data_IF_813439664296
#
_entry.id   IF_813439664296
#
_cell.length_a   1.000
_cell.length_b   1.000
_cell.length_c   1.000
_cell.angle_alpha   90.00
_cell.angle_beta   90.00
_cell.angle_gamma   90.00
#
_symmetry.space_group_name_H-M   'P 1'
#
loop_
_entity.id
_entity.type
_entity.pdbx_description
1 polymer ?
#
# COMPACT_ATOMS: atom_id res chain seq x y z
N UNK A 1 2.03 -8.05 23.87
CA UNK A 1 3.66 -7.71 22.96
C UNK A 1 3.08 -8.78 21.98
N UNK A 2 3.33 -10.20 22.15
CA UNK A 2 3.41 -11.28 20.86
C UNK A 2 2.70 -10.40 19.39
N UNK A 3 1.63 -10.12 19.96
CA UNK A 3 0.68 -9.19 18.46
C UNK A 3 1.47 -8.49 17.64
N UNK A 4 2.25 -7.39 18.67
CA UNK A 4 3.06 -6.68 17.85
C UNK A 4 4.24 -6.78 16.93
N UNK A 5 4.62 -8.06 17.42
CA UNK A 5 6.02 -8.83 16.98
C UNK A 5 5.46 -9.56 15.76
N UNK A 6 3.87 -9.97 15.71
CA UNK A 6 2.84 -11.06 14.74
C UNK A 6 2.72 -9.72 13.56
N UNK A 7 2.40 -9.22 13.81
CA UNK A 7 2.03 -7.82 12.80
C UNK A 7 3.49 -7.32 12.35
N UNK A 8 4.63 -7.28 12.62
CA UNK A 8 5.78 -7.07 11.85
C UNK A 8 5.95 -8.44 11.33
N UNK A 9 5.96 -9.51 11.39
CA UNK A 9 6.28 -10.91 11.02
C UNK A 9 5.38 -11.10 9.44
N UNK A 10 3.79 -10.42 9.61
CA UNK A 10 3.60 -10.13 8.05
C UNK A 10 4.15 -9.61 7.63
N UNK A 11 4.47 -8.39 7.72
CA UNK A 11 5.40 -7.38 6.92
C UNK A 11 6.68 -8.32 6.03
N UNK A 12 7.50 -8.82 7.49
CA UNK A 12 8.70 -9.79 6.72
C UNK A 12 8.06 -11.06 5.79
N UNK A 13 6.63 -11.69 6.07
CA UNK A 13 6.62 -13.07 5.10
C UNK A 13 5.95 -12.51 3.89
N UNK A 14 5.32 -11.27 3.94
CA UNK A 14 5.33 -10.48 2.47
C UNK A 14 6.04 -10.05 1.63
N UNK A 15 7.27 -9.75 2.61
CA UNK A 15 8.77 -9.07 1.67
C UNK A 15 9.43 -10.42 0.98
N UNK A 16 9.04 -11.76 1.85
CA UNK A 16 9.70 -13.03 1.30
C UNK A 16 9.07 -13.68 0.21
N UNK A 17 7.21 -13.70 0.36
CA UNK A 17 6.50 -14.08 -0.84
C UNK A 17 7.01 -13.22 -2.05
N UNK A 18 7.16 -12.20 -1.76
CA UNK A 18 7.07 -11.64 -2.88
C UNK A 18 8.72 -11.71 -3.59
N UNK A 19 9.75 -11.92 -2.35
CA UNK A 19 11.00 -12.34 -3.16
C UNK A 19 11.25 -13.49 -4.05
N UNK A 20 10.37 -14.57 -3.41
CA UNK A 20 9.84 -15.68 -3.87
C UNK A 20 9.47 -15.40 -5.12
N UNK A 21 8.37 -14.99 -5.25
CA UNK A 21 7.86 -14.68 -6.51
C UNK A 21 8.19 -13.77 -7.66
N UNK A 22 9.01 -13.70 -8.00
CA UNK A 22 10.13 -12.82 -8.77
C UNK A 22 9.04 -11.99 -9.73
N UNK A 23 7.78 -12.50 -10.14
CA UNK A 23 7.20 -12.31 -11.84
C UNK A 23 6.44 -11.31 -10.84
N UNK A 24 5.75 -11.55 -9.81
CA UNK A 24 5.12 -10.85 -8.73
C UNK A 24 5.36 -9.65 -8.51
N UNK A 25 6.96 -9.27 -8.36
CA UNK A 25 7.72 -8.38 -7.63
C UNK A 25 7.96 -7.63 -8.38
N UNK A 26 8.07 -8.11 -9.89
CA UNK A 26 8.22 -6.89 -11.01
C UNK A 26 6.83 -6.45 -11.50
N UNK A 27 5.64 -7.11 -11.22
CA UNK A 27 4.33 -6.55 -11.59
C UNK A 27 4.48 -5.94 -10.52
N UNK A 28 4.22 -5.67 -9.49
CA UNK A 28 4.02 -4.87 -8.37
C UNK A 28 4.88 -3.20 -8.62
N UNK A 29 6.04 -3.19 -9.02
CA UNK A 29 6.96 -2.37 -9.55
C UNK A 29 6.26 -1.70 -10.66
N UNK A 30 5.29 -2.37 -11.80
CA UNK A 30 5.23 -1.92 -12.99
C UNK A 30 4.42 -0.08 -12.95
N UNK A 31 3.52 -0.17 -11.93
CA UNK A 31 2.75 1.12 -12.00
C UNK A 31 3.98 2.58 -11.53
N UNK A 32 4.98 2.33 -10.79
CA UNK A 32 6.06 3.17 -10.56
C UNK A 32 7.09 3.33 -12.08
N UNK A 33 6.56 1.66 -12.38
CA UNK A 33 8.13 2.53 -13.73
C UNK A 33 7.48 2.89 -14.65
N UNK A 34 5.60 2.72 -14.89
CA UNK A 34 5.06 3.64 -15.94
C UNK A 34 4.91 4.96 -15.72
N UNK A 35 4.54 4.77 -14.38
CA UNK A 35 5.14 6.51 -14.01
C UNK A 35 6.00 7.15 -14.24
N UNK A 36 7.34 6.44 -13.63
CA UNK A 36 8.43 6.69 -14.33
C UNK A 36 8.16 7.34 -15.82
N UNK A 37 8.84 6.45 -16.32
CA UNK A 37 8.66 6.31 -17.94
C UNK A 37 7.53 7.59 -18.52
N UNK A 38 6.29 7.73 -17.88
CA UNK A 38 5.49 9.08 -18.51
C UNK A 38 6.15 10.07 -17.93
N UNK A 39 6.68 10.37 -16.49
CA UNK A 39 7.09 11.80 -16.42
C UNK A 39 8.73 12.23 -16.82
N UNK A 40 9.58 11.23 -17.16
CA UNK A 40 10.72 11.05 -18.00
C UNK A 40 10.45 11.67 -19.45
N UNK A 41 9.43 11.03 -20.16
CA UNK A 41 8.66 11.40 -21.49
C UNK A 41 8.40 12.63 -21.74
N UNK A 42 7.78 13.46 -20.51
CA UNK A 42 7.07 14.53 -20.77
C UNK A 42 8.35 15.67 -20.06
N UNK A 43 9.32 15.61 -19.36
CA UNK A 43 10.27 16.18 -19.45
C UNK A 43 11.07 16.29 -20.47
N UNK A 44 11.76 14.65 -21.02
CA UNK A 44 12.63 14.82 -22.13
C UNK A 44 11.81 15.69 -23.26
N UNK A 45 10.39 15.28 -23.43
CA UNK A 45 9.97 16.45 -24.58
C UNK A 45 10.06 17.46 -24.53
N UNK A 46 9.53 18.17 -22.78
CA UNK A 46 9.73 19.56 -22.71
C UNK A 46 11.74 19.89 -23.05
N UNK A 47 12.58 19.17 -22.72
CA UNK A 47 13.84 19.20 -23.09
C UNK A 47 14.17 19.50 -24.70
N UNK A 48 13.56 18.73 -25.09
CA UNK A 48 13.49 19.08 -27.12
C UNK A 48 13.03 19.79 -27.75
N UNK A 49 11.79 19.94 -27.52
CA UNK A 49 10.73 21.19 -27.75
C UNK A 49 10.36 22.16 -27.13
N UNK A 50 10.98 22.54 -25.94
CA UNK A 50 10.26 23.35 -25.02
C UNK A 50 10.77 25.04 -25.23
N UNK A 51 12.44 24.95 -26.28
CA UNK A 51 12.42 25.94 -27.02
C UNK A 51 11.94 26.55 -27.86
N UNK A 52 11.29 25.51 -28.87
CA UNK A 52 10.26 25.91 -29.76
C UNK A 52 8.65 26.23 -29.16
N UNK A 53 8.32 25.95 -28.10
CA UNK A 53 6.92 25.58 -27.39
C UNK A 53 7.04 27.28 -27.13
N UNK A 54 8.48 28.21 -26.55
CA UNK A 54 8.55 29.80 -25.81
C UNK A 54 8.40 30.21 -26.59
N UNK A 55 9.46 29.93 -27.93
CA UNK A 55 9.10 30.71 -28.96
C UNK A 55 7.36 31.03 -29.61
N UNK A 56 6.95 29.64 -30.03
CA UNK A 56 5.86 29.91 -30.82
C UNK A 56 4.55 30.64 -29.76
N UNK A 57 4.63 30.55 -28.23
CA UNK A 57 4.03 31.63 -27.12
C UNK A 57 4.45 33.00 -27.13
N UNK A 58 5.46 33.25 -27.65
CA UNK A 58 5.96 34.57 -27.86
C UNK A 58 6.33 35.56 -28.96
N UNK A 59 5.20 35.83 -30.27
CA UNK A 59 5.45 36.07 -31.25
C UNK A 59 6.13 37.39 -30.68
N UNK A 60 5.05 38.27 -29.85
CA UNK A 60 5.27 40.03 -29.34
C UNK A 60 6.44 39.90 -29.50
N UNK A 61 7.29 38.94 -29.01
CA UNK A 61 9.33 39.42 -28.64
C UNK A 61 9.80 38.71 -30.08
N UNK A 62 9.37 38.86 -31.15
CA UNK A 62 9.90 38.58 -32.60
C UNK A 62 10.78 39.73 -32.70
N UNK A 63 10.17 41.05 -32.29
CA UNK A 63 10.74 42.28 -32.95
C UNK A 63 11.82 42.88 -32.18
N UNK A 64 12.25 42.24 -31.16
CA UNK A 64 12.77 42.40 -29.70
C UNK A 64 14.79 42.41 -30.68
N UNK A 65 15.04 43.56 -29.75
CA UNK A 65 16.97 43.99 -30.32
C UNK A 65 17.55 42.87 -29.69
N UNK A 66 18.59 42.21 -30.16
CA UNK A 66 19.42 40.80 -29.72
C UNK A 66 20.09 42.20 -28.52
N UNK A 67 20.57 41.22 -27.15
CA UNK A 67 20.29 39.76 -26.82
C UNK A 67 18.70 40.00 -26.09
N UNK A 68 18.06 40.63 -26.19
CA UNK A 68 17.00 40.46 -24.98
C UNK A 68 15.63 39.62 -25.15
N UNK A 69 15.27 39.55 -26.86
CA UNK A 69 14.62 38.12 -27.13
C UNK A 69 14.85 36.67 -26.62
N UNK A 70 16.34 36.37 -26.73
CA UNK A 70 17.23 35.17 -26.25
C UNK A 70 17.25 35.18 -25.27
N UNK A 71 17.24 35.94 -24.33
CA UNK A 71 17.31 36.22 -22.62
C UNK A 71 16.03 35.96 -22.14
N UNK A 72 15.04 36.62 -22.99
CA UNK A 72 13.86 37.06 -22.25
C UNK A 72 13.14 35.27 -22.47
N UNK A 73 13.31 34.29 -23.68
CA UNK A 73 13.18 33.29 -24.20
C UNK A 73 13.28 32.28 -23.45
N UNK A 74 15.07 32.28 -22.65
CA UNK A 74 15.66 31.25 -22.18
C UNK A 74 15.33 31.10 -20.94
N UNK A 75 15.08 32.41 -20.15
CA UNK A 75 14.46 32.43 -18.31
C UNK A 75 12.96 31.73 -18.71
N UNK A 76 12.13 32.03 -20.00
CA UNK A 76 11.11 31.38 -19.73
C UNK A 76 11.03 29.67 -20.06
N UNK A 77 11.91 29.11 -20.26
CA UNK A 77 12.10 28.01 -20.79
C UNK A 77 12.82 27.29 -19.68
N UNK A 78 13.73 28.17 -19.26
CA UNK A 78 14.25 27.61 -17.66
C UNK A 78 13.09 27.40 -16.42
N UNK A 79 12.13 28.81 -16.51
CA UNK A 79 11.22 28.64 -15.57
C UNK A 79 9.65 27.18 -15.62
N UNK A 80 9.81 27.38 -17.22
CA UNK A 80 8.86 26.22 -17.78
C UNK A 80 9.44 24.68 -17.17
N UNK A 81 10.96 24.84 -17.65
CA UNK A 81 11.43 23.21 -17.04
C UNK A 81 11.36 23.28 -15.50
N UNK A 82 11.56 24.25 -14.84
CA UNK A 82 11.71 24.11 -13.05
C UNK A 82 10.19 23.91 -12.63
N UNK A 83 9.08 24.62 -13.41
CA UNK A 83 8.02 24.04 -12.67
C UNK A 83 7.11 22.87 -13.18
N UNK A 84 7.67 22.27 -14.32
CA UNK A 84 7.50 21.03 -14.80
C UNK A 84 7.68 19.96 -13.80
N UNK A 85 9.19 20.33 -13.45
CA UNK A 85 10.22 19.30 -12.45
C UNK A 85 9.48 19.70 -11.14
N UNK A 86 8.96 20.85 -10.65
CA UNK A 86 8.43 20.80 -9.47
C UNK A 86 7.30 19.70 -9.09
N UNK A 87 6.13 20.09 -10.49
CA UNK A 87 4.88 19.47 -10.36
C UNK A 87 5.19 17.67 -10.91
N UNK A 88 6.07 17.34 -11.56
CA UNK A 88 6.84 15.98 -11.96
C UNK A 88 6.97 15.63 -10.03
N UNK A 89 7.67 16.09 -9.25
CA UNK A 89 7.73 15.79 -7.82
C UNK A 89 6.92 15.52 -7.44
N UNK A 90 5.92 16.32 -7.30
CA UNK A 90 4.57 16.73 -6.27
C UNK A 90 3.85 15.79 -7.00
N UNK A 91 3.47 15.44 -7.94
CA UNK A 91 2.28 14.46 -8.36
C UNK A 91 2.50 12.98 -9.00
N UNK A 92 4.20 12.67 -8.99
CA UNK A 92 4.64 11.54 -9.33
C UNK A 92 3.88 10.47 -7.96
N UNK A 93 3.79 10.54 -6.68
CA UNK A 93 3.09 9.41 -5.89
C UNK A 93 2.21 9.84 -6.13
N UNK A 94 1.01 10.73 -6.14
CA UNK A 94 -0.29 10.82 -6.61
C UNK A 94 -0.53 9.81 -7.81
N UNK A 95 0.26 10.09 -8.81
CA UNK A 95 -0.03 9.41 -9.95
C UNK A 95 0.34 7.63 -10.11
N UNK A 96 1.77 7.88 -9.54
CA UNK A 96 1.42 6.22 -9.21
C UNK A 96 0.73 5.43 -8.36
N UNK A 97 0.14 6.14 -7.37
CA UNK A 97 -0.98 5.45 -6.40
C UNK A 97 -2.39 5.37 -7.36
N UNK A 98 -2.71 6.56 -8.08
CA UNK A 98 -3.79 5.80 -9.03
C UNK A 98 -3.97 5.04 -10.06
N UNK A 99 -2.57 5.10 -10.65
CA UNK A 99 -2.20 3.79 -12.04
C UNK A 99 -1.96 2.33 -11.04
N UNK A 100 -1.55 2.34 -9.57
CA UNK A 100 -1.34 1.24 -9.21
C UNK A 100 -2.19 0.67 -8.32
N UNK A 101 -3.27 0.64 -8.42
CA UNK A 101 -4.88 0.10 -7.81
C UNK A 101 -5.04 -1.21 -8.54
N UNK A 102 -4.92 -1.52 -9.77
CA UNK A 102 -5.47 -2.60 -10.54
C UNK A 102 -4.28 -3.80 -10.88
N UNK A 103 -2.50 -2.96 -10.19
CA UNK A 103 -1.97 -4.23 -9.93
C UNK A 103 -1.67 -4.79 -9.09
N UNK A 104 -1.91 -3.47 -7.73
CA UNK A 104 -1.69 -4.20 -6.25
C UNK A 104 -3.16 -5.10 -5.87
N UNK A 105 -4.46 -4.92 -6.55
CA UNK A 105 -5.36 -5.89 -6.67
C UNK A 105 -5.24 -7.15 -6.94
N UNK A 106 -4.49 -7.46 -7.84
CA UNK A 106 -3.97 -8.41 -8.98
C UNK A 106 -2.95 -9.42 -8.25
N UNK A 107 -1.91 -8.21 -7.32
CA UNK A 107 -0.85 -9.11 -6.78
C UNK A 107 -1.52 -9.71 -5.70
N UNK A 108 -2.63 -8.84 -4.39
CA UNK A 108 -3.45 -9.67 -3.41
C UNK A 108 -4.00 -10.46 -3.85
N UNK A 109 -4.82 -10.89 -5.27
CA UNK A 109 -5.38 -12.32 -5.82
C UNK A 109 -4.40 -13.33 -5.59
N UNK A 110 -3.67 -13.25 -6.23
CA UNK A 110 -2.02 -14.18 -6.55
C UNK A 110 -1.69 -14.54 -5.19
N UNK A 111 -1.63 -13.84 -4.08
CA UNK A 111 -1.71 -13.78 -2.72
C UNK A 111 -2.22 -14.97 -2.50
N UNK A 112 -3.54 -14.36 -2.04
CA UNK A 112 -4.93 -15.12 -1.85
C UNK A 112 -4.94 -16.22 -2.26
N UNK A 113 -4.62 -16.91 -3.95
CA UNK A 113 -4.28 -18.23 -4.40
C UNK A 113 -3.33 -18.65 -4.15
N UNK A 114 -2.45 -18.47 -3.61
CA UNK A 114 -0.86 -19.17 -3.59
C UNK A 114 -1.18 -19.79 -1.94
N UNK A 115 -1.96 -19.07 -0.93
CA UNK A 115 -1.84 -19.38 0.27
C UNK A 115 -3.40 -20.42 0.76
N UNK A 116 -4.48 -19.93 0.04
CA UNK A 116 -5.58 -20.75 0.05
C UNK A 116 -5.91 -22.15 -0.14
N UNK A 117 -5.90 -23.19 1.14
CA UNK A 117 -5.89 -24.31 0.77
C UNK A 117 -7.11 -25.08 -0.34
N UNK A 118 -7.65 -24.05 -1.25
CA UNK A 118 -8.41 -23.96 -2.39
C UNK A 118 -7.99 -23.92 -3.48
N UNK A 119 -6.71 -23.22 -3.69
CA UNK A 119 -6.50 -22.57 -4.52
C UNK A 119 -7.39 -21.48 -5.06
N UNK A 120 -8.43 -21.17 -4.48
CA UNK A 120 -9.32 -19.89 -4.99
C UNK A 120 -8.87 -18.65 -4.11
N UNK A 121 -9.93 -17.29 -5.00
CA UNK A 121 -9.06 -16.29 -4.30
C UNK A 121 -10.99 -15.56 -4.41
N UNK A 122 -11.37 -14.91 -3.16
CA UNK A 122 -12.23 -14.45 -2.86
C UNK A 122 -12.71 -13.48 -3.71
N UNK A 123 -13.98 -13.58 -4.65
CA UNK A 123 -14.83 -12.30 -5.89
C UNK A 123 -15.42 -11.80 -5.37
N UNK A 124 -15.52 -10.92 -5.75
CA UNK A 124 -16.84 -9.06 -5.18
C UNK A 124 -17.96 -9.94 -6.02
N UNK A 125 -18.33 -10.50 -6.95
CA UNK A 125 -19.15 -10.40 -7.84
C UNK A 125 -19.80 -9.50 -8.56
N UNK A 126 -19.80 -8.15 -7.96
CA UNK A 126 -20.71 -6.82 -7.71
C UNK A 126 -20.28 -6.11 -9.18
N UNK A 127 -21.07 -5.88 -9.74
CA UNK A 127 -20.49 -4.49 -11.28
C UNK A 127 -19.57 -3.69 -11.17
N UNK A 128 -18.99 -3.42 -11.88
CA UNK A 128 -17.81 -2.84 -11.74
C UNK A 128 -17.85 -1.44 -11.52
N UNK A 129 -18.97 -1.05 -11.50
CA UNK A 129 -19.42 0.31 -11.74
C UNK A 129 -20.05 0.46 -9.77
N UNK A 130 -20.57 -0.35 -8.89
CA UNK A 130 -21.12 -0.72 -8.04
C UNK A 130 -19.37 -0.42 -6.97
N UNK A 131 -19.32 -1.92 -7.61
CA UNK A 131 -17.46 -1.40 -6.44
C UNK A 131 -16.99 -0.09 -6.26
N UNK A 132 -16.50 0.09 -7.85
CA UNK A 132 -15.87 1.73 -7.91
C UNK A 132 -16.61 2.72 -7.39
N UNK A 133 -17.58 2.97 -6.59
CA UNK A 133 -18.89 3.75 -5.98
C UNK A 133 -18.25 3.65 -4.66
N UNK A 134 -18.78 2.10 -3.86
CA UNK A 134 -18.56 1.98 -2.65
C UNK A 134 -17.37 2.19 -2.60
N UNK A 135 -15.99 1.62 -2.92
CA UNK A 135 -14.49 1.81 -2.52
C UNK A 135 -14.39 3.53 -2.93
N UNK A 136 -15.11 4.11 -3.85
CA UNK A 136 -14.61 5.48 -3.99
C UNK A 136 -15.21 6.40 -2.30
N UNK A 137 -16.45 5.74 -2.10
CA UNK A 137 -17.34 6.67 -1.08
C UNK A 137 -16.19 6.35 0.48
N UNK A 138 -15.73 5.11 0.38
CA UNK A 138 -15.18 4.69 1.85
C UNK A 138 -13.58 5.10 1.69
N UNK A 139 -12.86 5.06 0.48
CA UNK A 139 -11.62 5.85 0.79
C UNK A 139 -11.88 7.50 1.39
N UNK A 140 -12.98 8.12 0.71
CA UNK A 140 -13.33 9.40 1.14
C UNK A 140 -13.80 9.50 2.78
N UNK A 141 -13.84 8.60 3.18
CA UNK A 141 -14.68 8.52 4.47
C UNK A 141 -13.28 8.48 5.04
N UNK A 142 -12.48 7.38 5.09
CA UNK A 142 -11.09 7.62 5.26
C UNK A 142 -9.97 8.86 5.45
N UNK A 143 -9.92 9.35 4.27
CA UNK A 143 -9.46 10.34 3.93
C UNK A 143 -9.92 11.71 4.93
N UNK A 144 -11.20 11.46 4.70
CA UNK A 144 -11.74 12.77 5.98
C UNK A 144 -11.20 12.53 6.85
N UNK A 145 -11.28 10.98 7.83
CA UNK A 145 -10.87 10.81 9.21
C UNK A 145 -9.29 11.31 9.18
N UNK A 146 -8.18 10.72 8.18
CA UNK A 146 -6.56 10.89 8.16
C UNK A 146 -6.57 12.48 8.40
N UNK A 147 -7.76 13.53 7.49
CA UNK A 147 -7.26 14.54 7.71
C UNK A 147 -8.06 15.39 8.87
N UNK A 148 -8.70 14.90 9.33
CA UNK A 148 -9.40 14.84 11.09
C UNK A 148 -8.33 14.91 11.90
N UNK A 149 -7.11 13.58 11.73
CA UNK A 149 -6.38 13.76 12.79
C UNK A 149 -5.13 14.15 12.18
N UNK A 150 -4.92 14.29 11.56
CA UNK A 150 -3.56 15.36 10.65
C UNK A 150 -3.89 16.58 11.40
N UNK A 151 -5.08 16.83 11.26
CA UNK A 151 -5.11 18.68 11.70
C UNK A 151 -5.45 18.56 13.09
N UNK A 152 -5.39 17.72 14.06
CA UNK A 152 -5.65 17.58 15.48
C UNK A 152 -4.31 17.39 15.94
N UNK A 153 -3.75 16.65 14.99
CA UNK A 153 -2.12 16.35 15.65
C UNK A 153 -1.22 17.49 15.37
N UNK A 154 -1.35 17.94 14.12
CA UNK A 154 -0.98 19.42 13.71
C UNK A 154 -1.45 20.56 14.86
N UNK A 155 -2.42 21.02 15.15
CA UNK A 155 -2.80 21.61 16.68
C UNK A 155 -1.97 21.40 17.58
N UNK A 156 -1.94 20.22 17.90
CA UNK A 156 -1.01 19.78 19.11
C UNK A 156 0.39 19.98 18.87
N UNK A 157 0.55 19.76 17.79
CA UNK A 157 2.20 20.03 17.41
C UNK A 157 2.57 21.31 18.35
N UNK A 158 1.68 22.31 18.63
CA UNK A 158 2.37 23.74 19.00
C UNK A 158 1.99 23.81 19.99
N UNK A 159 1.81 22.97 20.76
CA UNK A 159 2.00 22.79 22.45
C UNK A 159 3.44 22.36 22.80
N UNK A 160 4.36 23.57 23.34
CA UNK A 160 5.62 23.38 24.23
C UNK A 160 5.98 22.33 24.93
N UNK A 161 6.99 21.66 24.32
CA UNK A 161 7.45 20.10 24.52
C UNK A 161 7.02 19.20 24.14
N UNK A 162 5.36 18.92 24.62
CA UNK A 162 4.63 17.71 24.45
C UNK A 162 4.17 17.59 22.62
N UNK A 163 4.25 18.83 22.11
CA UNK A 163 3.75 18.95 20.62
C UNK A 163 5.44 18.38 19.68
N UNK A 164 6.22 18.61 20.47
CA UNK A 164 7.45 18.13 19.43
C UNK A 164 7.75 16.91 20.03
N UNK A 165 7.46 16.05 20.90
CA UNK A 165 8.17 15.08 21.43
C UNK A 165 6.97 13.97 21.28
N UNK A 166 5.84 13.97 22.04
CA UNK A 166 4.69 13.28 22.09
C UNK A 166 3.91 12.94 20.70
N UNK A 167 3.65 14.33 20.03
CA UNK A 167 2.79 14.53 18.77
C UNK A 167 3.34 13.35 17.68
N UNK A 168 4.57 13.53 17.38
CA UNK A 168 5.46 12.51 16.42
C UNK A 168 5.14 11.23 16.41
N UNK A 169 5.41 10.76 17.16
CA UNK A 169 5.21 9.24 18.01
C UNK A 169 3.79 9.11 17.82
N UNK A 170 2.49 9.85 18.38
CA UNK A 170 1.54 9.28 18.36
C UNK A 170 0.40 9.36 16.61
N UNK A 171 1.67 10.42 15.78
CA UNK A 171 1.80 10.92 14.71
C UNK A 171 1.93 9.30 13.59
N UNK A 172 3.35 8.65 14.19
CA UNK A 172 3.41 7.04 13.64
C UNK A 172 2.38 6.22 13.84
N UNK A 173 1.78 6.20 15.16
CA UNK A 173 0.76 5.19 14.94
C UNK A 173 -0.32 5.58 14.30
N UNK A 174 -0.75 6.70 14.31
CA UNK A 174 -1.84 6.73 13.27
C UNK A 174 -2.05 6.81 11.73
N UNK A 175 -0.55 6.80 11.42
CA UNK A 175 -0.32 6.75 10.20
C UNK A 175 0.05 5.39 9.89
N UNK A 176 0.47 4.60 10.82
CA UNK A 176 0.89 2.94 10.69
C UNK A 176 -0.71 2.24 10.72
N UNK A 177 -1.31 2.90 11.44
CA UNK A 177 -2.81 2.45 11.63
C UNK A 177 -3.47 2.48 10.19
N UNK A 178 -3.46 3.87 9.49
CA UNK A 178 -4.01 3.74 8.31
C UNK A 178 -3.83 3.54 6.98
N UNK A 179 -2.36 3.63 7.44
CA UNK A 179 -1.32 2.40 6.19
C UNK A 179 -1.66 0.78 6.27
N UNK A 180 -2.31 0.54 7.22
CA UNK A 180 -2.52 -0.83 7.37
C UNK A 180 -3.99 -0.69 6.75
N UNK A 181 -4.97 -0.32 7.42
CA UNK A 181 -6.11 -0.14 6.95
C UNK A 181 -6.22 0.43 5.16
N UNK A 182 -4.80 1.13 4.66
CA UNK A 182 -5.64 1.21 3.36
C UNK A 182 -4.90 0.01 2.70
N UNK A 183 -3.78 -0.70 2.99
CA UNK A 183 -3.71 -2.16 2.63
C UNK A 183 -4.13 -3.42 2.67
N UNK A 184 -5.01 -3.20 3.64
CA UNK A 184 -6.10 -4.33 4.11
C UNK A 184 -6.93 -4.25 3.68
N UNK A 185 -7.49 -3.04 2.79
CA UNK A 185 -8.76 -2.42 2.30
C UNK A 185 -8.78 -3.77 0.95
N UNK A 186 -7.55 -3.79 0.31
CA UNK A 186 -7.88 -4.44 -1.06
C UNK A 186 -7.87 -6.02 -0.93
N UNK A 187 -7.61 -6.44 0.17
CA UNK A 187 -7.82 -7.71 0.22
C UNK A 187 -9.23 -8.01 0.99
N UNK A 188 -9.68 -7.44 2.44
CA UNK A 188 -11.28 -7.10 2.49
C UNK A 188 -12.28 -6.82 1.91
N UNK A 189 -12.09 -6.01 0.59
CA UNK A 189 -13.43 -5.55 -0.21
C UNK A 189 -13.55 -6.64 -1.16
N UNK A 190 -12.45 -7.51 -1.93
CA UNK A 190 -12.79 -8.89 -2.29
C UNK A 190 -13.76 -9.49 -1.47
N UNK A 191 -13.56 -9.68 0.22
CA UNK A 191 -14.19 -10.40 0.98
C UNK A 191 -15.47 -9.75 0.83
N UNK A 192 -16.18 -8.39 0.64
CA UNK A 192 -17.18 -7.86 0.87
C UNK A 192 -17.37 -6.96 2.20
N UNK A 193 -16.34 -7.35 2.72
CA UNK A 193 -16.06 -6.36 4.11
C UNK A 193 -16.28 -4.82 4.21
N UNK A 194 -17.59 -4.44 4.69
CA UNK A 194 -17.39 -3.16 4.81
C UNK A 194 -17.05 -2.40 5.21
N UNK A 195 -16.65 -1.41 5.13
CA UNK A 195 -15.37 -0.33 6.15
C UNK A 195 -15.92 -0.13 7.14
N UNK A 196 -17.17 -0.45 7.96
CA UNK A 196 -17.52 -0.53 8.99
C UNK A 196 -16.97 -1.50 10.26
N UNK A 197 -16.82 -2.73 9.58
CA UNK A 197 -16.85 -3.72 9.96
C UNK A 197 -14.99 -3.87 10.04
N UNK A 198 -14.20 -3.60 8.70
CA UNK A 198 -13.03 -3.51 8.77
C UNK A 198 -12.23 -2.48 9.63
N UNK A 199 -12.78 -1.43 10.04
CA UNK A 199 -12.85 -0.54 11.30
C UNK A 199 -12.64 -1.48 12.83
N UNK A 200 -13.69 -2.22 12.95
CA UNK A 200 -14.00 -2.84 13.73
C UNK A 200 -13.04 -3.97 14.38
N UNK A 201 -12.47 -4.77 13.26
CA UNK A 201 -11.65 -5.90 13.22
C UNK A 201 -10.18 -5.23 13.43
N UNK A 202 -9.96 -4.07 12.90
CA UNK A 202 -8.79 -3.12 12.84
C UNK A 202 -8.11 -3.11 14.65
N UNK A 203 -8.89 -2.39 14.84
CA UNK A 203 -9.38 -1.98 16.17
C UNK A 203 -9.77 -2.93 17.33
N UNK A 204 -9.95 -3.92 17.08
CA UNK A 204 -10.10 -5.28 18.13
C UNK A 204 -8.58 -5.53 18.23
N UNK A 205 -7.60 -5.63 17.29
CA UNK A 205 -6.52 -6.44 17.02
C UNK A 205 -5.10 -4.74 16.91
N UNK A 206 -5.53 -4.00 17.66
CA UNK A 206 -4.54 -2.54 17.62
C UNK A 206 -2.74 -3.11 17.54
N UNK A 207 -2.40 -3.86 18.22
CA UNK A 207 -1.02 -4.16 18.41
C UNK A 207 -0.52 -4.86 17.30
N UNK A 208 -1.45 -5.84 16.22
CA UNK A 208 -0.91 -6.39 15.36
C UNK A 208 -1.32 -5.81 14.38
N UNK A 209 -2.31 -4.56 13.82
CA UNK A 209 -2.02 -3.16 12.82
C UNK A 209 -0.70 -2.62 13.74
N UNK A 210 -0.38 -1.86 14.61
CA UNK A 210 0.13 -0.98 14.31
C UNK A 210 1.86 -1.97 14.55
N UNK A 211 2.01 -2.95 14.81
CA UNK A 211 3.33 -3.83 14.24
C UNK A 211 3.55 -4.29 12.95
N UNK A 212 2.70 -4.28 12.21
CA UNK A 212 2.48 -4.19 10.81
C UNK A 212 2.99 -2.72 10.28
N UNK A 213 1.94 -1.92 10.64
CA UNK A 213 1.36 -0.58 9.95
C UNK A 213 2.66 0.92 10.34
N UNK A 214 3.47 0.62 11.29
CA UNK A 214 4.51 1.27 12.11
C UNK A 214 5.10 1.60 11.32
N UNK A 215 6.23 0.48 11.22
CA UNK A 215 7.53 -0.16 11.24
C UNK A 215 7.20 0.29 9.12
N UNK A 216 6.40 0.05 8.88
CA UNK A 216 6.33 0.06 7.22
C UNK A 216 6.01 1.83 6.87
N UNK A 217 5.19 2.36 7.37
CA UNK A 217 5.28 4.07 7.86
C UNK A 217 6.49 4.46 8.07
N UNK A 218 7.38 4.18 8.55
CA UNK A 218 9.00 4.81 8.87
C UNK A 218 9.36 4.11 7.86
N UNK A 219 9.55 3.55 7.12
CA UNK A 219 10.11 2.61 6.21
C UNK A 219 9.69 3.75 5.05
N UNK A 220 8.85 3.92 4.80
CA UNK A 220 8.16 4.95 3.94
C UNK A 220 8.55 6.43 3.41
N UNK A 221 8.98 7.06 4.67
CA UNK A 221 9.84 7.91 4.84
C UNK A 221 10.99 8.08 4.54
N UNK A 222 11.71 6.85 3.44
CA UNK A 222 13.24 7.01 2.76
C UNK A 222 12.22 7.02 1.29
N UNK A 223 12.84 7.70 0.41
CA UNK A 223 12.44 8.10 -1.07
C UNK A 223 13.30 6.80 -1.55
N UNK A 224 12.08 6.23 -2.19
CA UNK A 224 12.31 5.26 -3.61
C UNK A 224 12.43 3.82 -2.59
N UNK A 225 12.36 3.73 -1.49
CA UNK A 225 12.17 2.50 -0.27
C UNK A 225 10.69 1.89 -0.17
N UNK A 226 9.68 3.09 -0.66
CA UNK A 226 8.36 2.99 -0.62
C UNK A 226 8.27 1.92 -1.90
N UNK A 227 8.51 2.41 -2.84
CA UNK A 227 8.13 1.62 -4.44
C UNK A 227 8.59 0.36 -4.17
N UNK A 228 9.84 -0.07 -3.36
CA UNK A 228 10.25 -1.54 -3.40
C UNK A 228 9.50 -2.61 -2.29
N UNK A 229 9.34 -1.58 -1.27
CA UNK A 229 8.46 -1.92 -0.17
C UNK A 229 6.88 -2.66 -0.51
N UNK A 230 6.70 -1.58 -1.41
CA UNK A 230 5.17 -2.12 -1.70
C UNK A 230 4.67 -3.27 -1.62
N UNK A 231 5.46 -3.98 -2.84
CA UNK A 231 4.40 -4.83 -3.66
C UNK A 231 4.28 -6.16 -2.18
N UNK A 232 5.75 -6.25 -1.47
CA UNK A 232 5.85 -7.06 -0.20
C UNK A 232 4.56 -6.57 1.08
N UNK A 233 4.69 -5.12 0.91
CA UNK A 233 3.49 -4.64 1.71
C UNK A 233 2.15 -5.29 1.65
N UNK A 234 1.94 -5.00 0.14
CA UNK A 234 0.60 -5.91 0.01
C UNK A 234 -0.15 -7.19 0.14
N UNK A 235 1.09 -7.88 -0.23
CA UNK A 235 1.12 -9.46 0.23
C UNK A 235 1.28 -9.55 1.73
N UNK A 236 1.69 -8.87 2.45
CA UNK A 236 1.24 -8.78 4.24
C UNK A 236 0.36 -8.37 4.49
N UNK A 237 0.04 -7.73 3.76
CA UNK A 237 -1.56 -6.97 4.30
C UNK A 237 -2.54 -8.18 3.86
N UNK A 238 -2.38 -8.61 2.94
CA UNK A 238 -3.41 -9.72 2.33
C UNK A 238 -3.19 -10.60 3.18
N UNK A 239 -1.91 -11.15 4.39
CA UNK A 239 -1.87 -12.62 4.52
C UNK A 239 -2.56 -12.09 5.94
N UNK A 240 -2.52 -10.96 6.39
CA UNK A 240 -2.90 -9.93 8.05
C UNK A 240 -4.50 -10.69 7.62
N UNK A 241 -4.58 -10.16 6.78
CA UNK A 241 -6.52 -9.81 6.23
C UNK A 241 -6.94 -11.00 6.22
N UNK A 242 -6.47 -12.36 5.99
CA UNK A 242 -6.84 -13.67 6.17
C UNK A 242 -6.84 -13.98 7.46
N UNK A 243 -5.82 -13.86 8.07
CA UNK A 243 -5.62 -14.18 9.89
C UNK A 243 -6.67 -13.21 10.84
N UNK A 244 -6.97 -12.13 10.17
CA UNK A 244 -7.96 -11.55 11.02
C UNK A 244 -9.48 -11.88 10.70
N UNK A 245 -9.90 -12.57 9.72
CA UNK A 245 -10.70 -13.09 9.25
C UNK A 245 -10.81 -14.55 9.93
N UNK A 246 -9.93 -15.26 10.78
CA UNK A 246 -10.07 -16.46 10.90
C UNK A 246 -9.49 -17.62 9.82
N UNK A 247 -9.39 -17.51 8.26
CA UNK A 247 -9.01 -18.19 7.17
C UNK A 247 -7.78 -18.90 7.86
N UNK A 248 -7.92 -20.29 7.05
CA UNK A 248 -7.17 -21.23 7.37
C UNK A 248 -6.00 -21.15 6.15
N UNK A 249 -4.41 -20.54 6.19
CA UNK A 249 -3.63 -20.75 5.56
C UNK A 249 -2.73 -22.26 5.59
N UNK A 250 -2.22 -22.40 4.26
CA UNK A 250 -2.10 -23.86 4.35
C UNK A 250 -0.83 -24.29 4.43
N UNK A 251 0.39 -23.63 4.95
CA UNK A 251 1.14 -23.35 5.50
C UNK A 251 1.48 -22.83 7.30
N UNK A 252 0.80 -23.76 7.74
CA UNK A 252 1.36 -23.85 9.54
C UNK A 252 0.74 -25.20 9.94
N UNK A 253 0.79 -26.02 9.47
CA UNK A 253 1.03 -27.42 10.01
C UNK A 253 2.64 -27.98 11.02
N UNK A 254 3.04 -27.15 11.34
CA UNK A 254 4.21 -26.83 12.24
C UNK A 254 3.93 -26.34 13.65
N UNK A 255 3.00 -27.33 14.23
CA UNK A 255 3.65 -27.04 16.03
C UNK A 255 4.19 -27.89 16.02
N UNK A 256 5.38 -27.33 16.70
CA UNK A 256 6.12 -28.30 17.41
C UNK A 256 5.34 -29.36 19.25
N UNK A 257 4.25 -28.98 19.19
CA UNK A 257 3.56 -29.56 20.46
C UNK A 257 2.20 -30.40 19.96
N UNK A 258 2.67 -31.40 19.56
CA UNK A 258 1.60 -32.19 19.18
C UNK A 258 2.23 -33.29 19.79
N UNK A 259 2.11 -34.22 21.11
CA UNK A 259 2.60 -35.34 21.70
C UNK A 259 1.87 -36.43 21.37
N UNK A 260 2.62 -37.38 20.55
CA UNK A 260 2.08 -38.34 20.08
C UNK A 260 1.86 -39.68 21.16
N UNK A 261 0.96 -39.11 22.01
CA UNK A 261 0.68 -40.39 22.63
C UNK A 261 -1.11 -40.82 23.01
N UNK A 262 -1.94 -40.42 21.94
CA UNK A 262 -3.35 -40.77 22.15
C UNK A 262 -4.19 -41.30 21.05
N UNK A 263 -3.57 -42.00 20.22
CA UNK A 263 -3.61 -43.00 19.30
C UNK A 263 -4.23 -44.01 19.37
N UNK A 264 -3.27 -44.63 20.31
CA UNK A 264 -3.05 -46.07 20.89
C UNK A 264 -4.29 -46.72 21.21
N UNK A 265 -5.16 -45.57 22.62
CA UNK A 265 -6.08 -46.45 23.27
C UNK A 265 -7.57 -46.95 22.61
N UNK A 266 -7.20 -46.49 21.33
CA UNK A 266 -8.90 -46.46 20.95
C UNK A 266 -8.90 -48.16 20.35
N UNK A 267 -7.97 -48.43 19.87
CA UNK A 267 -8.08 -49.44 19.09
C UNK A 267 -8.06 -50.93 19.92
N UNK A 268 -7.80 -51.33 20.79
CA UNK A 268 -7.55 -52.51 21.96
C UNK A 268 -9.24 -52.97 22.93
N UNK A 269 -10.50 -52.39 22.38
CA UNK A 269 -11.05 -52.47 23.08
C UNK A 269 -12.13 -53.11 22.38
N UNK A 270 -11.93 -53.11 20.95
CA UNK A 270 -13.27 -53.62 20.09
C UNK A 270 -12.58 -55.31 19.99
N UNK A 271 -12.25 -56.04 19.99
CA UNK A 271 -11.83 -57.34 19.81
C UNK A 271 -11.64 -58.40 20.71
N UNK A 272 -12.89 -58.70 22.10
CA UNK A 272 -12.57 -59.66 22.47
C UNK A 272 -14.33 -59.98 23.41
N UNK A 273 -15.10 -60.51 22.35
CA UNK A 273 -16.72 -61.03 22.30
C UNK A 273 -17.35 -61.20 21.61
N UNK A 274 -17.25 -62.41 20.84
CA UNK A 274 -17.81 -62.83 19.98
C UNK A 274 -16.84 -63.89 18.90
N UNK A 275 -17.30 -65.42 19.56
CA UNK A 275 -18.09 -66.64 18.72
C UNK A 275 -18.15 -67.75 19.94
N UNK A 276 -18.85 -69.08 19.55
CA UNK A 276 -20.32 -69.44 20.18
C UNK A 276 -19.90 -70.78 21.14
#
# INVERSE_FOLDING_TARGET
MRDLGVGFNYLVQGQRWVARHGKQYGFGLVPGLITLVLYVGALVGLALYGEDFVTWATPFADDWSSPWAGLFRGFLTAVLFALALLLAVLTFTAVTLLIGQPFYENLSEKVDRDVSPDGTAPESGLPLWRELWISARDSLRIVVRAVLWATLLFALGFVPFIGQTVVPVIGFFVTGFFLTEELTAVALQRRRVDLRERLTLLRSRKMLVWGFGTPLGLAFLVPFVAVFLMPGAVAGATLMARDLLGEETGEDDHDPEADPEDESAADASTQEGATP
#
